data_IF_760390155878
#
_entry.id   IF_760390155878
#
_cell.length_a   1.000
_cell.length_b   1.000
_cell.length_c   1.000
_cell.angle_alpha   90.00
_cell.angle_beta   90.00
_cell.angle_gamma   90.00
#
_symmetry.space_group_name_H-M   'P 1'
#
loop_
_entity.id
_entity.type
_entity.pdbx_description
1 polymer ?
#
# COMPACT_ATOMS: atom_id res chain seq x y z
N UNK A 1 -1.18 5.43 -16.08
CA UNK A 1 -1.51 6.91 -15.65
C UNK A 1 -0.29 7.37 -15.53
N UNK A 2 -0.41 9.57 -16.06
CA UNK A 2 0.32 10.03 -16.35
C UNK A 2 0.71 10.55 -14.59
N UNK A 3 1.78 11.47 -14.07
CA UNK A 3 1.89 11.81 -13.12
C UNK A 3 0.78 12.75 -12.66
N UNK A 4 0.84 13.93 -13.48
CA UNK A 4 -0.39 14.96 -12.95
C UNK A 4 -1.76 14.45 -12.96
N UNK A 5 -1.94 13.38 -13.13
CA UNK A 5 -3.37 12.79 -12.88
C UNK A 5 -3.46 12.06 -11.61
N UNK A 6 -2.30 11.64 -11.58
CA UNK A 6 -2.22 11.12 -9.84
C UNK A 6 -1.61 12.17 -8.86
N UNK A 7 -1.37 13.47 -9.04
CA UNK A 7 -1.19 14.55 -8.69
C UNK A 7 -2.54 14.99 -8.38
N UNK A 8 -3.18 14.95 -9.95
CA UNK A 8 -5.07 15.87 -9.53
C UNK A 8 -5.97 14.85 -8.63
N UNK A 9 -5.81 13.44 -8.61
CA UNK A 9 -6.54 12.61 -7.55
C UNK A 9 -6.12 12.86 -5.87
N UNK A 10 -4.86 12.96 -5.63
CA UNK A 10 -4.24 13.03 -4.72
C UNK A 10 -4.79 14.16 -3.93
N UNK A 11 -4.78 15.71 -4.87
CA UNK A 11 -5.28 16.97 -4.54
C UNK A 11 -6.70 17.19 -4.55
N UNK A 12 -7.20 15.83 -5.19
CA UNK A 12 -8.61 16.19 -4.39
C UNK A 12 -9.17 15.47 -3.30
N UNK A 13 -8.51 14.62 -2.65
CA UNK A 13 -8.71 14.23 -1.36
C UNK A 13 -8.26 14.62 -0.59
N UNK A 14 -6.83 15.52 -0.49
CA UNK A 14 -6.37 16.25 0.26
C UNK A 14 -6.32 17.80 -0.62
N UNK A 15 -7.03 18.74 -0.74
CA UNK A 15 -7.16 19.62 -1.31
C UNK A 15 -6.04 20.62 -0.33
N UNK A 16 -6.04 20.94 0.90
CA UNK A 16 -5.10 21.47 2.03
C UNK A 16 -3.56 20.84 1.71
N UNK A 17 -2.86 21.79 1.79
CA UNK A 17 -1.82 21.90 1.56
C UNK A 17 -1.25 21.88 3.71
N UNK A 18 -0.39 20.75 4.10
CA UNK A 18 -0.76 20.71 5.71
C UNK A 18 0.62 19.06 5.89
N UNK A 19 0.32 18.50 7.11
CA UNK A 19 1.16 17.63 7.55
C UNK A 19 1.00 16.30 6.84
N UNK A 20 -0.36 16.10 6.82
CA UNK A 20 -1.08 15.02 6.55
C UNK A 20 -1.00 14.68 5.29
N UNK A 21 -0.78 15.54 3.96
CA UNK A 21 -0.27 15.64 3.11
C UNK A 21 0.72 15.25 2.34
N UNK A 22 1.78 16.19 3.01
CA UNK A 22 2.80 15.96 3.34
C UNK A 22 3.67 14.32 3.84
N UNK A 23 3.30 13.84 4.90
CA UNK A 23 3.21 12.65 5.03
C UNK A 23 3.07 11.76 3.98
N UNK A 24 1.93 11.82 3.46
CA UNK A 24 1.53 10.93 2.44
C UNK A 24 2.32 10.89 1.34
N UNK A 25 2.41 12.15 0.60
CA UNK A 25 3.36 12.21 -0.85
C UNK A 25 4.78 11.67 0.05
N UNK A 26 5.44 12.07 0.95
CA UNK A 26 6.79 11.54 1.19
C UNK A 26 6.32 9.88 0.85
N UNK A 27 5.92 9.17 2.15
CA UNK A 27 5.78 8.15 2.37
C UNK A 27 5.77 7.33 1.10
N UNK A 28 4.71 7.76 -0.23
CA UNK A 28 4.03 6.71 -1.17
C UNK A 28 5.30 7.32 -2.26
N UNK A 29 6.02 8.26 -2.07
CA UNK A 29 7.48 8.22 -2.97
C UNK A 29 8.24 7.29 -2.63
N UNK A 30 8.66 7.35 -1.25
CA UNK A 30 9.45 5.89 -0.70
C UNK A 30 9.38 4.89 -0.99
N UNK A 31 7.20 4.13 -0.83
CA UNK A 31 7.37 3.12 -1.32
C UNK A 31 7.27 3.01 -3.29
N UNK A 32 7.24 3.88 -4.05
CA UNK A 32 7.08 4.15 -4.99
C UNK A 32 8.58 3.35 -5.64
N UNK A 33 9.92 4.13 -4.95
CA UNK A 33 10.98 3.93 -5.61
C UNK A 33 11.53 2.99 -5.13
N UNK A 34 11.37 2.61 -3.72
CA UNK A 34 11.38 1.08 -3.81
C UNK A 34 10.81 -0.05 -4.74
N UNK A 35 9.83 0.67 -4.98
CA UNK A 35 9.00 -0.93 -5.85
C UNK A 35 9.59 -0.91 -6.92
N UNK A 36 9.86 0.30 -7.54
CA UNK A 36 10.81 0.59 -8.61
C UNK A 36 11.96 -0.01 -8.87
N UNK A 37 12.97 0.15 -7.85
CA UNK A 37 14.53 -0.45 -7.33
C UNK A 37 14.58 -1.86 -7.55
N UNK A 38 13.01 -2.87 -6.63
CA UNK A 38 12.80 -3.63 -6.92
C UNK A 38 12.67 -5.04 -8.23
N UNK A 39 11.64 -3.70 -8.99
CA UNK A 39 11.18 -4.16 -10.22
C UNK A 39 12.27 -4.20 -11.43
N UNK A 40 12.87 -3.67 -10.89
CA UNK A 40 14.69 -3.68 -11.95
C UNK A 40 15.51 -4.70 -11.35
N UNK A 41 15.10 -5.54 -10.50
CA UNK A 41 16.13 -7.04 -9.99
C UNK A 41 15.08 -7.92 -10.82
N UNK A 42 14.36 -7.77 -10.91
CA UNK A 42 13.25 -9.03 -11.37
C UNK A 42 13.00 -9.19 -12.72
N UNK A 43 13.30 -10.71 -13.51
CA UNK A 43 13.00 -11.01 -14.87
C UNK A 43 11.55 -10.66 -14.94
N UNK A 44 10.92 -10.02 -14.37
CA UNK A 44 9.31 -10.77 -14.68
C UNK A 44 8.90 -9.31 -15.67
N UNK A 45 8.04 -9.39 -16.23
CA UNK A 45 7.63 -8.24 -17.31
C UNK A 45 6.24 -7.52 -16.55
N UNK A 46 6.59 -6.23 -16.00
CA UNK A 46 5.52 -5.52 -14.95
C UNK A 46 5.46 -4.24 -15.54
N UNK A 47 3.93 -3.96 -15.68
CA UNK A 47 3.43 -2.49 -15.73
C UNK A 47 4.23 -1.77 -14.62
N UNK A 48 5.36 -1.30 -15.62
CA UNK A 48 5.62 0.27 -14.80
C UNK A 48 4.97 1.41 -14.44
N UNK A 49 4.21 1.66 -15.07
CA UNK A 49 3.47 2.76 -15.37
C UNK A 49 2.54 2.68 -13.61
N UNK A 50 1.43 1.16 -14.55
CA UNK A 50 0.42 1.28 -13.02
C UNK A 50 0.90 0.59 -11.46
N UNK A 51 2.39 -0.10 -11.66
CA UNK A 51 3.44 0.12 -10.42
C UNK A 51 3.59 1.28 -9.51
N UNK A 52 4.01 2.49 -10.66
CA UNK A 52 4.52 3.84 -10.39
C UNK A 52 3.22 4.33 -9.75
N UNK A 53 1.93 4.53 -10.11
CA UNK A 53 0.85 5.21 -9.87
C UNK A 53 0.08 4.84 -8.86
N UNK A 54 0.42 3.02 -8.84
CA UNK A 54 0.33 2.45 -7.31
C UNK A 54 0.28 2.83 -6.39
N UNK A 55 1.81 2.64 -6.42
CA UNK A 55 2.80 3.26 -5.22
C UNK A 55 1.94 4.27 -4.61
N UNK A 56 2.04 5.55 -5.66
CA UNK A 56 1.80 6.68 -5.08
C UNK A 56 0.20 7.10 -4.31
N UNK A 57 -0.42 6.09 -5.16
CA UNK A 57 -2.03 6.27 -4.47
C UNK A 57 -2.34 5.07 -3.59
N UNK A 58 -1.77 4.06 -2.92
CA UNK A 58 -2.03 2.86 -2.24
C UNK A 58 -2.48 3.53 -0.66
N UNK A 59 -1.81 4.32 -0.23
CA UNK A 59 -2.07 4.97 1.05
C UNK A 59 -3.37 6.01 0.74
N UNK A 60 -3.96 6.44 -0.15
CA UNK A 60 -5.20 7.83 -0.13
C UNK A 60 -6.17 7.91 0.51
N UNK A 61 -6.57 6.50 1.16
CA UNK A 61 -7.59 6.45 2.14
C UNK A 61 -7.10 6.80 3.73
N UNK A 62 -6.12 6.71 4.19
CA UNK A 62 -5.49 7.69 5.26
C UNK A 62 -6.47 8.76 6.04
N UNK A 63 -6.97 9.44 5.32
CA UNK A 63 -7.48 10.89 5.32
C UNK A 63 -8.83 10.59 5.97
N UNK A 64 -8.78 9.34 5.62
CA UNK A 64 -10.52 8.78 6.52
C UNK A 64 -10.38 8.62 7.99
N UNK A 65 -9.10 7.87 8.63
CA UNK A 65 -8.45 7.18 9.85
C UNK A 65 -8.46 8.51 10.62
N UNK A 66 -8.35 7.56 11.93
CA UNK A 66 -7.90 8.26 12.88
C UNK A 66 -6.74 7.53 13.51
N UNK A 67 -5.20 8.54 13.07
CA UNK A 67 -3.85 8.23 13.81
C UNK A 67 -3.97 9.55 13.73
N UNK A 68 -3.86 10.29 15.14
CA UNK A 68 -2.42 11.70 15.47
C UNK A 68 -1.53 11.65 14.71
N UNK A 69 -0.96 10.07 15.31
CA UNK A 69 0.86 10.64 14.99
C UNK A 69 1.12 10.59 13.98
N UNK A 70 0.24 10.42 12.58
CA UNK A 70 0.99 10.43 11.26
C UNK A 70 -0.68 12.03 10.57
N UNK A 71 -0.89 12.76 11.36
CA UNK A 71 -1.90 13.56 11.39
C UNK A 71 -3.45 13.38 11.04
N UNK A 72 -3.37 12.14 11.08
CA UNK A 72 -4.97 11.85 10.09
C UNK A 72 -5.69 11.61 11.60
N UNK A 73 -6.86 12.36 10.99
CA UNK A 73 -8.10 13.29 12.03
C UNK A 73 -9.32 12.73 11.77
N UNK A 74 -9.65 11.91 10.76
CA UNK A 74 -11.00 11.23 10.48
C UNK A 74 -11.10 10.49 11.89
N UNK A 75 -12.08 9.35 11.00
CA UNK A 75 -12.90 8.69 12.57
C UNK A 75 -13.12 6.98 12.17
N UNK A 76 -12.08 6.53 11.28
CA UNK A 76 -12.58 5.20 10.50
C UNK A 76 -10.94 4.62 11.28
N UNK A 77 -10.94 3.64 11.48
CA UNK A 77 -9.87 2.42 12.56
C UNK A 77 -8.70 2.41 11.11
N UNK A 78 -7.24 2.82 11.77
CA UNK A 78 -6.70 2.90 10.75
C UNK A 78 -6.41 1.56 9.86
N UNK A 79 -6.58 0.35 9.60
CA UNK A 79 -6.49 -0.80 9.32
C UNK A 79 -7.31 -0.52 8.19
N UNK A 80 -8.28 -0.24 8.82
CA UNK A 80 -9.29 0.63 7.09
C UNK A 80 -8.92 1.39 5.90
N UNK A 81 -7.89 2.09 5.93
CA UNK A 81 -7.37 2.70 4.83
C UNK A 81 -7.10 2.04 3.97
N UNK A 82 -6.70 1.18 3.58
CA UNK A 82 -6.71 0.36 1.96
C UNK A 82 -8.10 0.84 1.50
N UNK A 83 -9.36 -0.24 2.67
CA UNK A 83 -10.17 -0.58 1.96
C UNK A 83 -10.96 1.05 1.33
N UNK A 84 -11.00 1.85 2.41
CA UNK A 84 -11.41 3.19 2.19
C UNK A 84 -10.64 4.02 0.97
N UNK A 85 -9.46 3.88 0.91
CA UNK A 85 -8.95 4.45 -0.65
C UNK A 85 -9.26 3.58 -1.31
N UNK A 86 -9.34 2.66 -1.87
CA UNK A 86 -10.23 1.66 -2.98
C UNK A 86 -11.46 1.92 -3.04
N UNK A 87 -12.18 2.44 -1.74
CA UNK A 87 -13.48 2.78 -2.05
C UNK A 87 -13.82 4.20 -2.70
N UNK A 88 -12.90 5.38 -2.21
CA UNK A 88 -12.39 6.75 -2.52
C UNK A 88 -12.10 6.26 -4.14
N UNK A 89 -10.87 5.82 -4.54
CA UNK A 89 -10.69 5.38 -5.98
C UNK A 89 -11.58 5.36 -6.76
N UNK A 90 -12.88 3.97 -6.64
CA UNK A 90 -13.72 3.86 -7.18
C UNK A 90 -14.69 4.94 -7.80
N UNK A 91 -14.79 5.66 -6.59
CA UNK A 91 -16.03 6.42 -6.53
C UNK A 91 -15.68 7.67 -7.16
N UNK A 92 -14.19 8.42 -7.52
CA UNK A 92 -13.56 9.39 -7.87
C UNK A 92 -13.59 8.69 -9.46
N UNK A 93 -13.12 7.56 -9.82
CA UNK A 93 -12.97 6.88 -11.29
C UNK A 93 -14.66 7.01 -11.86
N UNK A 94 -15.39 6.71 -11.19
CA UNK A 94 -16.99 6.37 -11.52
C UNK A 94 -17.72 7.98 -11.83
N UNK A 95 -17.28 9.25 -11.15
CA UNK A 95 -17.70 10.56 -11.17
C UNK A 95 -16.52 11.06 -12.47
N UNK A 96 -15.67 10.41 -12.72
CA UNK A 96 -14.87 10.96 -13.85
C UNK A 96 -14.98 10.60 -15.35
N UNK A 97 -15.53 9.20 -15.23
CA UNK A 97 -15.37 8.37 -16.26
C UNK A 97 -14.30 7.25 -16.28
N UNK A 98 -13.66 6.95 -15.16
CA UNK A 98 -12.03 6.48 -15.26
C UNK A 98 -12.31 5.37 -14.95
N UNK A 99 -11.25 4.12 -14.96
CA UNK A 99 -11.01 2.85 -14.85
C UNK A 99 -10.03 2.97 -14.13
N UNK A 100 -10.08 3.09 -12.38
CA UNK A 100 -9.37 2.78 -11.24
C UNK A 100 -9.53 1.69 -10.87
N UNK A 101 -9.84 0.85 -11.32
CA UNK A 101 -9.90 -0.56 -10.59
C UNK A 101 -8.46 -0.91 -9.50
N UNK A 102 -7.74 -1.24 -11.18
CA UNK A 102 -6.31 -1.54 -10.60
C UNK A 102 -5.75 -0.91 -9.18
N UNK A 103 -5.83 0.17 -9.59
CA UNK A 103 -5.50 1.45 -8.60
C UNK A 103 -6.09 0.80 -6.79
N UNK A 104 -7.35 0.77 -7.16
CA UNK A 104 -8.49 0.13 -5.94
C UNK A 104 -7.89 -1.15 -5.70
N UNK A 105 -8.00 -2.11 -6.10
CA UNK A 105 -6.88 -3.64 -6.01
C UNK A 105 -5.81 -3.46 -5.28
N UNK A 106 -4.58 -2.38 -5.48
CA UNK A 106 -3.60 -2.43 -4.67
C UNK A 106 -3.89 -1.59 -3.37
N UNK A 107 -4.23 -0.73 -3.61
CA UNK A 107 -5.18 0.13 -2.20
C UNK A 107 -5.73 -0.96 -0.70
N UNK A 108 -6.59 -1.86 -1.33
CA UNK A 108 -7.16 -2.52 -0.61
C UNK A 108 -6.45 -4.07 -0.12
N UNK A 109 -5.55 -4.24 -0.98
CA UNK A 109 -4.61 -5.78 -0.48
C UNK A 109 -3.14 -5.39 -0.01
N UNK A 110 -2.78 -4.08 0.17
CA UNK A 110 -1.48 -4.03 0.66
C UNK A 110 -1.09 -3.59 2.16
N UNK A 111 -1.98 -4.02 2.79
CA UNK A 111 -1.48 -3.93 4.47
C UNK A 111 -1.38 -5.11 4.52
N UNK A 112 -0.39 -4.93 5.66
CA UNK A 112 0.85 -6.53 6.07
C UNK A 112 1.04 -6.63 5.11
N UNK A 113 1.48 -8.20 4.79
CA UNK A 113 1.43 -8.92 3.81
C UNK A 113 0.27 -9.48 3.14
N UNK A 114 -0.66 -8.56 2.97
CA UNK A 114 -1.74 -9.50 3.13
C UNK A 114 -2.99 -9.95 3.80
N UNK A 115 -4.05 -9.61 4.06
CA UNK A 115 -4.90 -10.36 5.32
C UNK A 115 -6.19 -10.89 3.99
N UNK A 116 -5.96 -12.45 5.21
CA UNK A 116 -7.03 -13.35 4.26
C UNK A 116 -8.63 -13.67 5.38
N UNK A 117 -9.70 -13.68 5.29
CA UNK A 117 -10.72 -14.11 6.11
C UNK A 117 -11.25 -14.32 6.85
N UNK A 118 -9.77 -15.55 7.18
CA UNK A 118 -9.40 -16.20 8.69
C UNK A 118 -8.80 -15.22 9.45
N UNK A 119 -7.31 -14.54 8.93
CA UNK A 119 -6.44 -13.42 10.00
C UNK A 119 -7.77 -12.52 10.56
N UNK A 120 -8.34 -12.03 9.80
CA UNK A 120 -9.53 -11.24 10.19
C UNK A 120 -10.16 -11.48 11.14
N UNK A 121 -10.94 -12.85 11.15
CA UNK A 121 -11.79 -13.48 11.74
C UNK A 121 -10.94 -14.17 13.27
N UNK A 122 -9.54 -14.51 13.00
CA UNK A 122 -9.00 -14.98 14.57
C UNK A 122 -8.90 -14.02 15.24
N UNK A 123 -7.89 -12.43 14.21
CA UNK A 123 -7.91 -11.47 15.67
C UNK A 123 -8.87 -10.00 15.30
N UNK A 124 -10.09 -10.68 15.16
CA UNK A 124 -11.33 -9.78 15.35
C UNK A 124 -10.87 -8.14 14.15
N UNK A 125 -10.83 -8.80 13.10
CA UNK A 125 -10.11 -6.97 12.93
C UNK A 125 -11.23 -6.26 11.98
N UNK A 126 -11.22 -4.70 12.40
CA UNK A 126 -12.09 -3.63 11.60
C UNK A 126 -12.49 -4.18 10.33
N UNK A 127 -12.28 -5.08 9.44
CA UNK A 127 -12.34 -5.33 7.88
C UNK A 127 -13.24 -5.87 7.49
N UNK A 128 -13.80 -6.14 6.39
CA UNK A 128 -14.93 -6.82 5.71
C UNK A 128 -14.47 -8.28 6.08
N UNK A 129 -15.23 -9.46 6.54
CA UNK A 129 -14.89 -11.08 5.95
C UNK A 129 -14.46 -11.59 4.81
N UNK A 130 -13.77 -11.25 3.80
CA UNK A 130 -13.07 -11.92 2.67
C UNK A 130 -11.03 -11.87 3.14
N UNK A 131 -10.77 -12.21 1.46
CA UNK A 131 -9.12 -11.85 1.45
C UNK A 131 -8.75 -10.45 0.85
N UNK A 132 -7.83 -10.26 1.38
CA UNK A 132 -7.44 -8.81 0.71
C UNK A 132 -5.62 -9.15 0.81
N UNK A 133 -5.93 -10.64 -0.30
CA UNK A 133 -4.43 -10.79 -0.53
C UNK A 133 -3.94 -10.32 -2.14
N UNK A 134 -2.45 -9.62 -1.94
CA UNK A 134 -1.98 -8.90 -3.16
C UNK A 134 -1.70 -10.30 -4.46
N UNK A 135 -2.69 -10.39 -5.36
CA UNK A 135 -2.77 -10.98 -6.65
C UNK A 135 -1.93 -11.08 -7.63
N UNK A 136 -1.82 -9.59 -8.48
CA UNK A 136 -1.14 -9.49 -9.22
C UNK A 136 0.64 -8.95 -8.98
N UNK A 137 1.46 -9.05 -9.49
CA UNK A 137 2.92 -9.02 -9.76
C UNK A 137 3.34 -7.74 -9.08
N UNK A 138 2.05 -6.67 -9.85
CA UNK A 138 2.40 -5.07 -9.37
C UNK A 138 1.69 -4.86 -7.58
N UNK A 139 0.18 -5.47 -7.62
CA UNK A 139 0.10 -5.89 -6.22
C UNK A 139 1.29 -5.92 -5.27
N UNK A 140 1.73 -6.95 -5.26
CA UNK A 140 2.91 -7.92 -4.82
C UNK A 140 3.87 -6.87 -3.97
N UNK A 141 4.25 -6.40 -5.06
CA UNK A 141 5.59 -5.67 -5.09
C UNK A 141 5.38 -3.87 -4.17
N UNK A 142 4.27 -3.45 -4.56
CA UNK A 142 3.66 -2.02 -3.77
C UNK A 142 3.67 -2.42 -2.25
N UNK A 143 2.81 -3.72 -1.78
CA UNK A 143 2.39 -4.40 -0.51
C UNK A 143 4.01 -4.59 0.01
N UNK A 144 5.04 -5.08 -0.24
CA UNK A 144 6.53 -5.32 -0.57
C UNK A 144 7.04 -4.29 0.16
N UNK A 145 7.23 -3.67 -0.94
CA UNK A 145 8.14 -2.41 -0.84
C UNK A 145 7.51 -1.35 0.14
N UNK A 146 5.81 -1.28 0.36
CA UNK A 146 5.71 -0.76 1.93
C UNK A 146 6.35 -0.85 3.31
N UNK A 147 6.56 -2.35 3.49
CA UNK A 147 6.95 -2.76 4.67
C UNK A 147 8.45 -2.10 5.01
N UNK A 148 9.01 -1.38 3.91
CA UNK A 148 10.42 -0.95 4.31
C UNK A 148 10.31 0.45 5.02
N UNK A 149 8.82 0.93 5.20
CA UNK A 149 9.10 2.11 5.37
C UNK A 149 8.09 2.69 6.12
N UNK A 150 8.01 3.68 7.41
CA UNK A 150 7.03 4.22 8.44
C UNK A 150 6.54 4.87 7.85
N UNK A 151 5.22 5.64 8.51
CA UNK A 151 4.58 7.23 7.45
C UNK A 151 4.87 7.80 9.12
N UNK A 152 5.93 6.98 10.35
CA UNK A 152 6.21 8.57 11.43
C UNK A 152 7.76 8.01 11.46
N UNK A 153 7.83 8.96 12.37
CA UNK A 153 9.64 8.60 13.27
C UNK A 153 10.22 9.47 11.61
N UNK A 154 11.40 9.20 11.52
CA UNK A 154 12.19 9.46 10.81
C UNK A 154 11.94 9.03 9.21
N UNK A 155 10.85 8.19 9.31
CA UNK A 155 10.54 7.62 7.63
C UNK A 155 11.78 7.07 7.19
N UNK A 156 12.73 6.43 7.84
CA UNK A 156 14.17 6.23 6.87
C UNK A 156 13.75 4.83 6.25
N UNK A 157 14.36 4.37 5.18
CA UNK A 157 14.79 2.99 5.09
C UNK A 157 15.00 1.92 5.46
N UNK A 158 14.30 1.23 6.11
CA UNK A 158 13.92 -0.44 7.26
C UNK A 158 14.90 -1.16 6.43
N UNK A 159 16.31 -2.06 7.00
CA UNK A 159 16.62 -2.92 5.97
C UNK A 159 15.99 -4.45 6.19
N UNK A 160 16.40 -5.55 5.38
CA UNK A 160 15.17 -6.48 5.27
C UNK A 160 14.70 -7.19 6.29
N UNK A 161 16.05 -7.66 7.50
CA UNK A 161 15.80 -8.61 8.44
C UNK A 161 15.30 -7.36 9.63
N UNK A 162 15.13 -5.71 9.90
CA UNK A 162 13.93 -5.57 10.43
C UNK A 162 12.64 -5.73 10.37
N UNK A 163 12.72 -5.39 8.85
CA UNK A 163 11.14 -5.50 8.23
C UNK A 163 10.62 -6.75 8.65
N UNK A 164 11.45 -8.51 8.38
CA UNK A 164 10.88 -9.64 8.95
C UNK A 164 10.63 -9.79 10.47
N UNK A 165 11.89 -8.90 11.17
CA UNK A 165 11.03 -9.18 12.88
C UNK A 165 9.63 -8.26 13.38
N UNK A 166 9.73 -7.26 12.52
CA UNK A 166 8.19 -6.43 12.20
C UNK A 166 6.92 -7.40 11.91
N UNK A 167 7.45 -8.35 10.51
CA UNK A 167 6.34 -8.98 9.99
C UNK A 167 5.94 -10.39 11.16
N UNK A 168 7.46 -10.62 11.68
CA UNK A 168 6.70 -11.86 12.59
C UNK A 168 6.06 -11.54 14.03
N UNK A 169 6.04 -10.14 13.94
CA UNK A 169 4.68 -10.04 15.28
C UNK A 169 3.61 -10.03 14.97
N UNK A 170 2.92 -10.55 13.80
CA UNK A 170 1.52 -10.45 13.01
C UNK A 170 1.59 -12.06 12.68
N UNK A 171 2.20 -13.02 13.07
CA UNK A 171 2.09 -14.21 13.23
C UNK A 171 3.23 -15.04 11.99
N UNK A 172 3.14 -16.25 12.12
CA UNK A 172 3.92 -17.06 11.36
C UNK A 172 3.60 -16.79 9.85
N UNK A 173 2.01 -17.10 9.62
CA UNK A 173 1.42 -17.00 8.21
C UNK A 173 1.92 -15.72 7.50
N UNK A 174 1.73 -14.69 8.39
CA UNK A 174 1.97 -13.51 7.63
C UNK A 174 3.53 -13.15 7.59
N UNK A 175 4.35 -13.63 8.27
CA UNK A 175 5.50 -13.94 8.26
C UNK A 175 6.35 -14.58 6.61
N UNK A 176 5.38 -15.52 6.87
CA UNK A 176 5.92 -16.52 5.30
C UNK A 176 5.41 -15.71 4.36
N UNK A 177 3.98 -15.23 4.04
CA UNK A 177 3.85 -14.47 2.91
C UNK A 177 4.94 -13.39 2.51
N UNK A 178 5.06 -12.57 3.74
CA UNK A 178 6.30 -11.52 3.47
C UNK A 178 7.35 -12.16 2.76
N UNK A 179 8.08 -13.44 3.24
CA UNK A 179 9.15 -13.55 2.69
C UNK A 179 9.16 -14.35 1.40
N UNK A 180 7.71 -15.07 1.03
CA UNK A 180 7.67 -15.32 -0.39
C UNK A 180 7.59 -14.49 -1.62
N UNK A 181 6.59 -13.44 -1.42
CA UNK A 181 7.09 -12.14 -1.96
C UNK A 181 7.93 -11.66 -1.94
N UNK A 182 9.44 -11.53 -1.07
CA UNK A 182 10.83 -11.05 -1.21
C UNK A 182 11.08 -12.17 -2.14
N UNK A 183 11.03 -13.66 -1.91
CA UNK A 183 12.07 -14.71 -2.87
C UNK A 183 11.34 -14.23 -4.45
N UNK A 184 9.79 -13.81 -4.48
CA UNK A 184 9.39 -13.97 -6.28
C UNK A 184 9.95 -12.98 -6.42
N UNK A 185 10.53 -11.90 -5.80
CA UNK A 185 10.98 -10.79 -6.68
C UNK A 185 12.59 -11.07 -6.79
N UNK A 186 13.32 -11.60 -5.70
CA UNK A 186 14.82 -11.27 -5.78
C UNK A 186 15.46 -12.48 -5.90
N UNK A 187 14.72 -13.64 -6.32
CA UNK A 187 15.29 -15.22 -6.49
C UNK A 187 15.70 -15.05 -7.87
N UNK A 188 17.00 -14.95 -8.13
CA UNK A 188 17.30 -15.38 -9.84
C UNK A 188 17.82 -16.79 -9.70
N UNK A 189 17.17 -17.27 -10.32
CA UNK A 189 17.35 -18.76 -10.63
C UNK A 189 19.13 -18.44 -11.45
N UNK A 190 20.34 -19.24 -11.00
CA UNK A 190 21.42 -19.22 -11.71
C UNK A 190 21.33 -20.37 -12.44
#
# INVERSE_FOLDING_TARGET
MQEKDILAIINFFYPEEGDLKRTLLKHSQQVRDKALELAARTPLTLDIQLLSAGAMLHDIGIVKCHAPGIFCTGDQHYLRHGVEGAAMLREYGKSRGMDLELFALICERHTGSGLTAADIAAQGLPLPQRDFLPLSPEEKLVCLADKFFSKSGDMEEKNFSAVQRSMAKFGTESSERFNQMWEFFTFRPV
#
